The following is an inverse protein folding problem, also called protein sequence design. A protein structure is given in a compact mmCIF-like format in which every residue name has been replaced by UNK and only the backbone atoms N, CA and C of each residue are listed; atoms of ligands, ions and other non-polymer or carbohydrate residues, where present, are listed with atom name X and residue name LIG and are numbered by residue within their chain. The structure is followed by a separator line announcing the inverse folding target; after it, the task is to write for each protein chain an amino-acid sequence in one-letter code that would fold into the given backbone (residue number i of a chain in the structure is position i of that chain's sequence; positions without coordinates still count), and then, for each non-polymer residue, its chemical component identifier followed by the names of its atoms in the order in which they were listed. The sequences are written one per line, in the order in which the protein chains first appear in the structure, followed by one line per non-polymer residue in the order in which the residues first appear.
data_IF_530074078813
#
_entry.id   IF_530074078813
#
_cell.length_a   1.000
_cell.length_b   1.000
_cell.length_c   1.000
_cell.angle_alpha   90.00
_cell.angle_beta   90.00
_cell.angle_gamma   90.00
#
_symmetry.space_group_name_H-M   'P 1'
#
loop_
_entity.id
_entity.type
_entity.pdbx_description
1 polymer ?
#
# COMPACT_ATOMS: atom_id res chain seq x y z
N UNK A 1 0.15 -29.19 18.37
CA UNK A 1 0.00 -28.63 17.06
C UNK A 1 0.30 -27.03 17.26
N UNK A 2 1.83 -26.16 17.38
CA UNK A 2 1.88 -25.33 18.07
C UNK A 2 1.77 -24.45 16.96
N UNK A 3 1.01 -23.50 16.89
CA UNK A 3 0.63 -22.38 15.86
C UNK A 3 2.40 -21.28 15.95
N UNK A 4 3.26 -21.73 15.04
CA UNK A 4 3.85 -20.52 14.95
C UNK A 4 3.47 -19.74 14.38
N UNK A 5 3.86 -18.61 15.92
CA UNK A 5 3.62 -16.73 15.27
C UNK A 5 4.59 -16.58 14.62
N UNK A 6 3.60 -15.98 13.20
CA UNK A 6 4.43 -15.55 12.26
C UNK A 6 4.82 -14.16 12.76
N UNK A 7 6.00 -14.00 13.07
CA UNK A 7 6.35 -12.70 13.26
C UNK A 7 6.67 -12.26 12.12
N UNK A 8 5.76 -11.54 11.34
CA UNK A 8 6.13 -10.43 10.26
C UNK A 8 7.12 -9.36 10.62
N UNK A 9 7.78 -9.30 10.07
CA UNK A 9 8.80 -8.55 11.06
C UNK A 9 8.30 -7.37 9.68
N UNK A 10 9.18 -5.97 10.30
CA UNK A 10 8.84 -4.75 9.54
C UNK A 10 9.64 -4.72 7.63
N UNK A 11 10.34 -5.83 7.39
CA UNK A 11 10.69 -6.31 6.54
C UNK A 11 9.36 -6.65 5.55
N UNK A 12 9.26 -7.95 6.23
CA UNK A 12 8.37 -8.57 5.59
C UNK A 12 6.89 -8.00 5.37
N UNK A 13 6.50 -7.19 5.84
CA UNK A 13 5.43 -6.02 5.47
C UNK A 13 5.58 -5.40 4.79
N UNK A 14 6.80 -4.70 4.94
CA UNK A 14 6.91 -3.80 3.57
C UNK A 14 7.07 -4.29 2.32
N UNK A 15 8.09 -5.23 1.96
CA UNK A 15 7.77 -6.08 1.08
C UNK A 15 6.43 -6.42 0.46
N UNK A 16 5.91 -6.83 1.21
CA UNK A 16 4.07 -6.75 1.08
C UNK A 16 3.41 -5.61 0.30
N UNK A 17 3.70 -4.88 1.26
CA UNK A 17 2.85 -3.65 0.72
C UNK A 17 3.82 -3.38 -0.85
N UNK A 18 5.37 -3.41 -0.81
CA UNK A 18 5.51 -3.05 -2.36
C UNK A 18 5.43 -3.84 -2.96
N UNK A 19 5.07 -5.23 -2.98
CA UNK A 19 4.34 -6.41 -4.25
C UNK A 19 2.85 -6.14 -4.68
N UNK A 20 2.31 -5.36 -3.55
CA UNK A 20 0.98 -4.90 -3.78
C UNK A 20 0.82 -3.48 -4.70
N UNK A 21 1.62 -2.45 -4.57
CA UNK A 21 1.09 -1.38 -4.56
C UNK A 21 2.42 -0.96 -6.05
N UNK A 22 3.27 -1.27 -5.23
CA UNK A 22 4.00 -0.63 -6.59
C UNK A 22 4.39 -1.09 -8.34
N UNK A 23 3.74 0.08 -8.47
CA UNK A 23 3.56 0.43 -10.45
C UNK A 23 1.93 0.23 -10.04
N UNK A 24 1.42 0.15 -9.56
CA UNK A 24 0.29 0.42 -9.81
C UNK A 24 -0.28 1.58 -10.54
N UNK A 25 -1.43 1.62 -11.13
CA UNK A 25 -2.07 2.74 -11.71
C UNK A 25 -3.26 3.14 -10.31
N UNK A 26 -3.14 3.86 -9.71
CA UNK A 26 -3.91 4.18 -8.48
C UNK A 26 -4.82 5.58 -8.03
N UNK A 27 -5.79 5.86 -7.72
CA UNK A 27 -6.07 7.31 -7.74
C UNK A 27 -7.34 7.28 -6.42
N UNK A 28 -7.07 8.45 -5.67
CA UNK A 28 -8.00 8.31 -4.52
C UNK A 28 -9.77 8.53 -4.95
N UNK A 29 -10.17 7.35 -3.94
CA UNK A 29 -11.72 7.01 -4.34
C UNK A 29 -12.79 8.81 -4.13
N UNK A 30 -12.97 8.91 -4.88
CA UNK A 30 -14.06 10.29 -4.57
C UNK A 30 -13.40 11.57 -4.51
N UNK A 31 -12.38 11.75 -4.85
CA UNK A 31 -11.46 13.09 -5.55
C UNK A 31 -12.00 13.35 -6.71
N UNK A 32 -12.43 12.37 -7.51
CA UNK A 32 -11.80 12.69 -9.37
C UNK A 32 -10.23 12.87 -9.87
N UNK A 33 -10.14 12.51 -11.11
CA UNK A 33 -8.83 12.71 -11.26
C UNK A 33 -8.18 11.89 -12.22
N UNK A 34 -6.77 12.20 -12.70
CA UNK A 34 -6.55 11.08 -13.14
C UNK A 34 -5.61 9.50 -12.20
N UNK A 35 -5.41 8.74 -12.94
CA UNK A 35 -4.59 7.46 -12.39
C UNK A 35 -3.17 7.67 -12.29
N UNK A 36 -2.44 7.64 -11.12
CA UNK A 36 -1.08 7.86 -11.20
C UNK A 36 -0.55 6.70 -10.61
N UNK A 37 0.47 6.41 -11.14
CA UNK A 37 1.65 5.12 -11.18
C UNK A 37 2.69 5.34 -10.02
N UNK A 38 2.27 4.21 -8.89
CA UNK A 38 2.84 4.15 -7.82
C UNK A 38 4.42 3.76 -8.03
N UNK A 39 5.21 4.77 -7.19
CA UNK A 39 6.48 4.81 -7.78
C UNK A 39 7.38 3.94 -6.63
N UNK A 40 7.37 4.57 -5.55
CA UNK A 40 7.58 4.15 -4.07
C UNK A 40 6.46 3.85 -3.34
N UNK A 41 6.86 3.07 -2.00
CA UNK A 41 6.05 2.07 -1.00
C UNK A 41 6.74 2.70 0.19
N UNK A 42 6.72 3.74 1.15
CA UNK A 42 7.07 3.69 2.39
C UNK A 42 6.30 3.12 3.28
N UNK A 43 6.90 2.67 4.51
CA UNK A 43 5.98 1.68 5.29
C UNK A 43 6.74 2.36 6.79
N UNK A 44 5.89 3.36 7.59
CA UNK A 44 5.73 3.95 8.84
C UNK A 44 4.87 3.37 9.97
N UNK A 45 5.89 1.76 10.45
CA UNK A 45 4.88 1.21 11.73
C UNK A 45 5.66 1.06 12.22
N UNK A 46 5.64 1.16 13.96
CA UNK A 46 6.69 0.45 14.93
C UNK A 46 6.61 -1.07 14.42
N UNK A 47 8.02 -1.91 15.11
CA UNK A 47 8.00 -3.03 15.10
C UNK A 47 7.03 -3.98 14.91
N UNK A 48 6.33 -3.79 15.69
CA UNK A 48 4.79 -4.76 16.10
C UNK A 48 3.74 -4.89 14.60
N UNK A 49 3.79 -3.65 13.74
CA UNK A 49 2.89 -3.46 12.81
C UNK A 49 1.38 -3.57 13.42
N UNK A 50 1.29 -3.16 14.57
CA UNK A 50 -0.46 -3.08 15.23
C UNK A 50 -0.52 -1.96 14.51
N UNK A 51 0.63 -0.39 14.35
CA UNK A 51 -0.28 0.52 14.23
C UNK A 51 0.69 1.77 13.27
N UNK A 52 0.62 1.72 12.08
CA UNK A 52 1.14 2.49 11.12
C UNK A 52 0.64 3.12 10.19
N UNK A 53 1.15 4.16 9.16
CA UNK A 53 0.77 4.53 8.22
C UNK A 53 1.28 4.06 6.89
N UNK A 54 1.35 3.84 5.70
CA UNK A 54 1.48 3.24 4.55
C UNK A 54 1.16 4.65 3.74
N UNK A 55 2.70 4.98 3.06
CA UNK A 55 2.76 6.42 1.98
C UNK A 55 3.05 6.12 0.06
N UNK A 56 2.20 5.80 -0.19
CA UNK A 56 2.19 5.58 -1.48
C UNK A 56 2.71 6.95 -2.78
N UNK A 57 3.74 6.98 -3.38
CA UNK A 57 4.28 8.04 -3.58
C UNK A 57 4.07 7.93 -5.30
N UNK A 58 3.77 8.19 -5.65
CA UNK A 58 3.44 8.43 -7.37
C UNK A 58 4.16 9.22 -7.52
N UNK A 59 4.31 8.85 -9.68
CA UNK A 59 5.19 9.53 -10.15
C UNK A 59 4.92 11.39 -10.37
N UNK A 60 3.80 11.82 -10.49
CA UNK A 60 3.88 13.09 -10.23
C UNK A 60 4.41 13.96 -8.68
N UNK A 61 4.87 12.77 -8.06
CA UNK A 61 5.04 13.87 -6.88
C UNK A 61 4.52 13.77 -5.99
N UNK A 62 3.02 13.81 -5.95
CA UNK A 62 1.71 13.39 -5.03
C UNK A 62 2.66 12.35 -4.03
N UNK A 63 1.57 12.14 -2.92
CA UNK A 63 1.28 10.57 -2.13
C UNK A 63 0.17 10.52 -1.65
N UNK A 64 -0.62 8.98 -1.79
CA UNK A 64 -1.19 8.65 -1.08
C UNK A 64 -0.91 8.39 0.48
N UNK A 65 -1.44 8.66 1.53
CA UNK A 65 -1.21 7.98 3.04
C UNK A 65 -2.26 7.34 3.33
N UNK A 66 -2.17 6.34 3.56
CA UNK A 66 -3.35 5.26 4.11
C UNK A 66 -2.65 4.76 6.04
N UNK A 67 -3.53 5.32 6.63
CA UNK A 67 -3.42 4.60 7.94
C UNK A 67 -4.25 3.37 8.00
N UNK A 68 -3.77 2.35 8.94
CA UNK A 68 -4.29 1.27 8.76
C UNK A 68 -3.86 -0.34 8.93
N UNK A 69 -4.37 -1.31 10.04
CA UNK A 69 -3.75 -2.68 9.82
C UNK A 69 -4.16 -3.73 8.44
N UNK A 70 -5.06 -2.75 7.14
CA UNK A 70 -5.28 -3.67 6.11
C UNK A 70 -4.32 -3.38 5.54
N UNK A 71 -3.48 -4.56 5.22
CA UNK A 71 -2.63 -5.16 4.20
C UNK A 71 -2.99 -4.49 3.31
N UNK A 72 -4.13 -4.00 2.69
CA UNK A 72 -4.68 -3.18 1.24
C UNK A 72 -5.57 -2.07 1.76
N UNK A 73 -5.62 -1.15 0.79
CA UNK A 73 -6.60 -0.06 0.94
C UNK A 73 -7.57 -0.72 0.44
N UNK A 74 -9.21 -0.12 1.02
CA UNK A 74 -10.48 -0.80 0.38
C UNK A 74 -10.48 0.11 -0.53
N UNK A 75 -11.39 -0.48 -1.68
CA UNK A 75 -11.91 0.43 -2.96
C UNK A 75 -12.31 1.70 -2.61
N UNK A 76 -12.90 2.14 -1.36
CA UNK A 76 -13.60 2.83 -0.74
C UNK A 76 -12.23 3.92 -0.36
N UNK A 77 -10.94 3.78 -0.30
CA UNK A 77 -9.59 4.75 0.40
C UNK A 77 -9.33 4.80 -1.53
N UNK A 78 -8.84 4.03 -2.30
CA UNK A 78 -8.34 4.05 -3.77
C UNK A 78 -8.52 3.31 -4.72
N UNK A 79 -9.14 3.79 -5.88
CA UNK A 79 -9.16 2.58 -6.86
C UNK A 79 -7.58 2.61 -7.51
N UNK A 80 -7.88 1.03 -8.15
CA UNK A 80 -6.77 0.57 -8.71
C UNK A 80 -6.92 0.46 -10.17
N UNK A 81 -6.43 0.85 -11.02
CA UNK A 81 -7.08 0.10 -12.38
C UNK A 81 -6.01 -1.08 -12.47
N UNK A 82 -6.47 -2.24 -13.09
CA UNK A 82 -5.79 -3.30 -13.62
C UNK A 82 -5.11 -3.33 -14.77
N UNK A 83 -3.81 -2.61 -14.85
CA UNK A 83 -3.43 -2.92 -16.43
C UNK A 83 -3.34 -4.29 -16.94
N UNK A 84 -4.09 -4.43 -17.54
CA UNK A 84 -4.64 -5.68 -18.22
C UNK A 84 -3.49 -5.69 -18.78
N UNK A 85 -2.26 -6.83 -18.16
CA UNK A 85 -0.85 -7.14 -18.62
C UNK A 85 -1.27 -8.10 -20.36
N UNK A 86 -1.06 -7.81 -21.26
CA UNK A 86 -1.40 -8.17 -22.52
C UNK A 86 0.07 -9.52 -22.53
#
# INVERSE_FOLDING_TARGET
MTRKKVITTKQDMQYTYEKWWLHKLCRLSGRGGEFERVVKVEFHAPPSGVYGEVRLHTEDGSFFVYHGLSFRPRKKDIEVKQELSG
#
